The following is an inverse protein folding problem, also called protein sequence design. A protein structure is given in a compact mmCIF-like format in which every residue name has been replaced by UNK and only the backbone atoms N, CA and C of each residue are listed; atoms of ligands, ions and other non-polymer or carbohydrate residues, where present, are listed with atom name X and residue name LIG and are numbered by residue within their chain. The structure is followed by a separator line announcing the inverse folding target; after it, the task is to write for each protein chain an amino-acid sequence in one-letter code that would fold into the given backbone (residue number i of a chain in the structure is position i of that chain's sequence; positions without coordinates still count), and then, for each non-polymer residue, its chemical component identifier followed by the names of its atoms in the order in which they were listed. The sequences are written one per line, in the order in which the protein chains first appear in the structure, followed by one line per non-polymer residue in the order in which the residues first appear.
data_IF_334536859193
#
_entry.id   IF_334536859193
#
_cell.length_a   1.000
_cell.length_b   1.000
_cell.length_c   1.000
_cell.angle_alpha   90.00
_cell.angle_beta   90.00
_cell.angle_gamma   90.00
#
_symmetry.space_group_name_H-M   'P 1'
#
loop_
_entity.id
_entity.type
_entity.pdbx_description
1 polymer ?
#
# COMPACT_ATOMS: atom_id res chain seq x y z
N UNK A 1 26.18 -31.82 -90.37
CA UNK A 1 25.25 -32.23 -88.89
C UNK A 1 25.70 -31.14 -87.63
N UNK A 2 27.02 -30.93 -87.72
CA UNK A 2 27.89 -30.50 -86.27
C UNK A 2 26.82 -28.79 -86.16
N UNK A 3 26.82 -27.88 -87.12
CA UNK A 3 26.31 -26.86 -86.67
C UNK A 3 24.84 -26.84 -86.53
N UNK A 4 23.89 -27.76 -86.70
CA UNK A 4 22.44 -27.70 -85.90
C UNK A 4 22.58 -28.30 -84.63
N UNK A 5 23.55 -29.14 -84.11
CA UNK A 5 23.64 -29.36 -82.62
C UNK A 5 23.84 -28.43 -81.62
N UNK A 6 24.66 -27.84 -81.76
CA UNK A 6 25.13 -26.40 -81.57
C UNK A 6 24.58 -25.07 -81.04
N UNK A 7 23.79 -24.87 -82.09
CA UNK A 7 22.77 -23.85 -82.28
C UNK A 7 21.28 -24.21 -81.33
N UNK A 8 21.07 -26.00 -80.86
CA UNK A 8 19.87 -26.05 -80.22
C UNK A 8 20.39 -26.48 -78.76
N UNK A 9 21.70 -26.54 -78.71
CA UNK A 9 22.55 -26.88 -76.87
C UNK A 9 22.13 -25.59 -76.67
N UNK A 10 22.60 -24.55 -77.17
CA UNK A 10 22.79 -22.59 -76.47
C UNK A 10 21.87 -22.59 -76.72
N UNK A 11 20.47 -23.14 -77.02
CA UNK A 11 18.99 -22.31 -76.72
C UNK A 11 18.80 -23.16 -75.86
N UNK A 12 18.92 -24.58 -75.09
CA UNK A 12 18.41 -24.98 -73.53
C UNK A 12 19.09 -24.36 -72.69
N UNK A 13 20.89 -24.12 -72.89
CA UNK A 13 21.30 -23.21 -71.85
C UNK A 13 20.78 -22.00 -71.24
N UNK A 14 20.60 -21.28 -72.17
CA UNK A 14 20.15 -20.00 -72.44
C UNK A 14 18.37 -19.94 -70.94
N UNK A 15 17.67 -21.13 -71.76
CA UNK A 15 16.31 -21.55 -71.00
C UNK A 15 16.93 -22.08 -68.98
N UNK A 16 17.59 -23.05 -69.43
CA UNK A 16 18.36 -23.81 -67.82
C UNK A 16 19.32 -22.75 -67.12
N UNK A 17 19.15 -21.40 -67.66
CA UNK A 17 19.57 -20.52 -67.06
C UNK A 17 18.50 -19.53 -66.46
N UNK A 18 17.79 -19.44 -66.96
CA UNK A 18 16.57 -18.65 -66.88
C UNK A 18 15.72 -19.22 -65.52
N UNK A 19 15.43 -20.39 -65.77
CA UNK A 19 14.81 -21.31 -64.58
C UNK A 19 15.82 -21.21 -63.20
N UNK A 20 16.55 -21.11 -63.41
CA UNK A 20 17.47 -21.32 -61.80
C UNK A 20 17.58 -19.75 -61.46
N UNK A 21 16.73 -18.55 -62.11
CA UNK A 21 16.56 -17.63 -61.47
C UNK A 21 15.35 -17.21 -60.41
N UNK A 22 14.63 -18.31 -60.57
CA UNK A 22 13.27 -18.60 -59.99
C UNK A 22 13.77 -19.38 -58.23
N UNK A 23 14.76 -19.66 -58.09
CA UNK A 23 14.73 -20.59 -56.65
C UNK A 23 15.21 -19.86 -55.65
N UNK A 24 15.23 -18.18 -55.85
CA UNK A 24 15.10 -17.52 -54.52
C UNK A 24 14.31 -16.45 -54.07
N UNK A 25 13.13 -17.07 -53.83
CA UNK A 25 12.42 -16.85 -52.88
C UNK A 25 12.85 -17.14 -51.22
N UNK A 26 13.33 -15.69 -50.91
CA UNK A 26 13.89 -16.03 -49.62
C UNK A 26 12.32 -16.71 -48.79
N UNK A 27 13.33 -18.16 -48.42
CA UNK A 27 12.82 -18.72 -46.68
C UNK A 27 13.43 -18.23 -45.82
N UNK A 28 13.09 -16.82 -45.24
CA UNK A 28 13.58 -16.30 -44.27
C UNK A 28 12.48 -16.86 -42.97
N UNK A 29 13.53 -17.98 -42.62
CA UNK A 29 12.83 -17.94 -41.06
C UNK A 29 13.25 -17.03 -40.60
N UNK A 30 12.06 -16.35 -39.59
CA UNK A 30 11.84 -15.48 -38.84
C UNK A 30 12.54 -15.98 -37.58
N UNK A 31 13.75 -15.98 -37.88
CA UNK A 31 14.57 -16.15 -36.16
C UNK A 31 15.06 -15.21 -35.77
N UNK A 32 14.53 -14.87 -34.58
CA UNK A 32 14.53 -13.92 -33.89
C UNK A 32 15.42 -13.03 -33.65
N UNK A 33 15.54 -12.07 -34.54
CA UNK A 33 16.73 -11.49 -34.44
C UNK A 33 16.13 -10.21 -33.31
N UNK A 34 17.35 -9.99 -32.41
CA UNK A 34 17.53 -9.29 -30.91
C UNK A 34 17.68 -7.94 -31.22
N UNK A 35 17.63 -7.03 -32.48
CA UNK A 35 18.24 -6.00 -33.19
C UNK A 35 17.16 -5.32 -33.95
N UNK A 36 16.15 -6.32 -34.14
CA UNK A 36 14.76 -5.41 -34.87
C UNK A 36 14.11 -4.26 -34.19
N UNK A 37 14.41 -3.09 -34.47
CA UNK A 37 13.79 -2.52 -33.94
C UNK A 37 12.40 -2.21 -34.28
N UNK A 38 12.07 -3.39 -34.64
CA UNK A 38 10.07 -2.82 -35.36
C UNK A 38 9.61 -4.30 -35.11
N UNK A 39 10.25 -5.12 -33.45
CA UNK A 39 9.62 -6.06 -32.89
C UNK A 39 8.49 -5.48 -31.95
N UNK A 40 7.02 -5.73 -32.11
CA UNK A 40 6.00 -5.18 -31.30
C UNK A 40 5.97 -5.58 -30.10
N UNK A 41 5.69 -5.66 -28.85
CA UNK A 41 5.46 -5.75 -27.64
C UNK A 41 3.63 -6.65 -27.83
N UNK A 42 3.96 -7.85 -27.34
CA UNK A 42 2.80 -8.63 -27.63
C UNK A 42 2.08 -9.27 -26.46
N UNK A 43 0.63 -9.49 -25.64
CA UNK A 43 0.18 -10.22 -24.79
C UNK A 43 -0.72 -11.24 -25.91
N UNK A 44 0.01 -12.85 -25.54
CA UNK A 44 -0.66 -13.57 -26.10
C UNK A 44 -1.97 -14.00 -25.13
N UNK A 45 -1.80 -14.27 -23.88
CA UNK A 45 -2.31 -15.05 -23.10
C UNK A 45 -2.47 -14.15 -21.47
N UNK A 46 -3.46 -14.14 -20.87
CA UNK A 46 -3.38 -14.33 -19.30
C UNK A 46 -4.28 -15.20 -18.54
N UNK A 47 -3.29 -16.26 -17.58
CA UNK A 47 -4.06 -17.15 -16.93
C UNK A 47 -3.69 -17.89 -15.72
N UNK A 48 -4.18 -17.64 -14.56
CA UNK A 48 -5.67 -17.42 -14.67
C UNK A 48 -6.39 -15.67 -15.12
N UNK A 49 -7.51 -16.06 -16.00
CA UNK A 49 -8.11 -14.96 -16.68
C UNK A 49 -8.47 -13.82 -15.44
N UNK A 50 -8.46 -14.50 -13.90
CA UNK A 50 -9.28 -13.99 -13.24
C UNK A 50 -8.93 -13.86 -11.44
N UNK A 51 -8.83 -13.39 -10.84
CA UNK A 51 -7.99 -13.83 -9.17
C UNK A 51 -7.93 -12.06 -8.33
N UNK A 52 -7.68 -12.98 -7.02
CA UNK A 52 -7.47 -11.91 -6.03
C UNK A 52 -6.21 -11.57 -6.08
N UNK A 53 -6.57 -10.06 -5.50
CA UNK A 53 -5.02 -9.34 -5.28
C UNK A 53 -4.23 -10.01 -4.56
N UNK A 54 -3.15 -10.19 -4.95
CA UNK A 54 -2.27 -10.85 -4.21
C UNK A 54 -1.91 -12.51 -5.34
N UNK A 55 -2.74 -13.13 -5.68
CA UNK A 55 -2.53 -14.08 -6.87
C UNK A 55 -1.93 -13.93 -7.54
N UNK A 56 -0.95 -15.28 -8.05
CA UNK A 56 -0.14 -15.11 -9.14
C UNK A 56 -0.16 -15.76 -10.09
N UNK A 57 -0.81 -14.49 -11.25
CA UNK A 57 -0.53 -15.12 -12.58
C UNK A 57 -0.16 -14.75 -13.50
N UNK A 58 0.46 -15.63 -14.66
CA UNK A 58 0.99 -15.54 -15.70
C UNK A 58 0.70 -14.64 -17.02
N UNK A 59 1.44 -13.83 -17.45
CA UNK A 59 1.43 -13.03 -19.00
C UNK A 59 1.90 -13.92 -20.19
N UNK A 60 1.28 -14.22 -21.08
CA UNK A 60 2.28 -14.86 -21.91
C UNK A 60 2.45 -13.99 -23.06
N UNK A 61 3.57 -14.12 -23.84
CA UNK A 61 3.39 -12.72 -24.80
C UNK A 61 5.08 -12.71 -25.34
N UNK A 62 5.32 -11.77 -26.60
CA UNK A 62 6.83 -11.64 -26.68
C UNK A 62 7.01 -10.34 -26.35
N UNK A 63 8.51 -10.27 -26.84
CA UNK A 63 9.29 -8.92 -26.85
C UNK A 63 9.44 -8.74 -25.58
N UNK A 64 9.22 -9.40 -24.38
CA UNK A 64 9.40 -9.07 -23.07
C UNK A 64 10.42 -8.90 -22.74
N UNK A 65 10.68 -7.89 -21.51
CA UNK A 65 12.23 -7.39 -21.37
C UNK A 65 12.85 -8.87 -20.97
N UNK A 66 14.10 -9.23 -21.04
CA UNK A 66 14.93 -10.28 -19.52
C UNK A 66 15.28 -9.47 -17.83
N UNK A 67 15.12 -8.28 -18.22
CA UNK A 67 15.36 -7.89 -17.21
C UNK A 67 13.69 -7.14 -16.18
N UNK A 68 13.93 -8.12 -15.27
CA UNK A 68 12.58 -8.14 -14.10
C UNK A 68 11.82 -6.43 -14.43
N UNK A 69 13.05 -5.76 -13.79
CA UNK A 69 12.21 -4.00 -13.38
C UNK A 69 11.80 -3.44 -15.07
N UNK A 70 12.41 -3.93 -15.96
CA UNK A 70 12.12 -3.16 -17.11
C UNK A 70 10.75 -3.82 -17.83
N UNK A 71 9.77 -4.59 -17.20
CA UNK A 71 8.86 -4.70 -17.32
C UNK A 71 7.57 -3.96 -16.72
N UNK A 72 6.99 -3.29 -16.72
CA UNK A 72 5.79 -2.61 -15.92
C UNK A 72 4.56 -2.96 -16.37
N UNK A 73 3.61 -3.82 -15.38
CA UNK A 73 2.59 -4.38 -15.97
C UNK A 73 1.45 -3.37 -15.16
N UNK A 74 0.28 -3.03 -16.48
CA UNK A 74 -0.46 -2.29 -14.96
C UNK A 74 -1.99 -2.88 -15.44
N UNK A 75 -2.64 -3.39 -13.80
CA UNK A 75 -3.96 -3.73 -13.79
C UNK A 75 -4.82 -2.52 -14.02
N UNK A 76 -5.55 -2.26 -14.59
CA UNK A 76 -6.38 -1.06 -14.84
C UNK A 76 -6.02 0.49 -14.75
N UNK A 77 -4.70 0.89 -14.69
CA UNK A 77 -3.68 1.96 -14.59
C UNK A 77 -2.66 1.92 -13.34
N UNK A 78 -3.01 0.39 -11.90
CA UNK A 78 -2.41 0.32 -11.15
C UNK A 78 -0.94 -0.60 -11.60
N UNK A 79 0.18 -0.26 -11.22
CA UNK A 79 1.38 -0.83 -11.84
C UNK A 79 2.09 -1.59 -11.12
N UNK A 80 2.30 -2.79 -11.56
CA UNK A 80 3.01 -4.11 -10.78
C UNK A 80 4.05 -4.72 -11.21
N UNK A 81 5.10 -4.69 -10.82
CA UNK A 81 6.38 -5.32 -11.22
C UNK A 81 6.45 -7.65 -11.48
N UNK A 82 6.62 -7.47 -12.38
CA UNK A 82 7.12 -9.01 -12.10
C UNK A 82 7.77 -9.86 -11.09
N UNK A 83 7.50 -11.18 -10.82
CA UNK A 83 8.26 -11.60 -9.75
C UNK A 83 8.92 -12.50 -10.58
N UNK A 84 8.59 -12.78 -11.49
CA UNK A 84 10.02 -13.50 -12.51
C UNK A 84 9.50 -13.37 -13.85
N UNK A 85 10.61 -13.49 -14.69
CA UNK A 85 10.36 -13.03 -16.50
C UNK A 85 11.24 -15.24 -16.64
N UNK A 86 10.22 -15.44 -17.71
CA UNK A 86 10.55 -17.06 -17.69
C UNK A 86 10.62 -16.51 -19.69
N UNK A 87 12.27 -16.99 -19.84
CA UNK A 87 12.49 -16.78 -21.04
C UNK A 87 11.76 -18.03 -21.94
N UNK A 88 11.60 -17.40 -22.87
CA UNK A 88 11.07 -18.46 -24.50
C UNK A 88 10.94 -18.13 -25.41
N UNK A 89 9.60 -18.65 -26.24
CA UNK A 89 9.01 -18.06 -27.30
C UNK A 89 7.99 -18.57 -27.56
N UNK A 90 6.60 -18.39 -27.16
CA UNK A 90 6.60 -16.79 -26.01
C UNK A 90 7.04 -16.94 -24.79
N UNK A 91 7.45 -15.68 -24.53
CA UNK A 91 7.79 -15.34 -23.07
C UNK A 91 7.07 -15.66 -22.10
N UNK A 92 7.36 -15.25 -20.88
CA UNK A 92 6.33 -15.40 -19.94
C UNK A 92 6.87 -14.20 -18.69
N UNK A 93 5.59 -13.16 -18.03
CA UNK A 93 5.87 -12.90 -17.11
C UNK A 93 5.07 -13.48 -15.92
N UNK A 94 5.93 -13.51 -14.64
CA UNK A 94 4.51 -14.14 -13.35
C UNK A 94 4.36 -13.04 -12.30
N UNK A 95 3.35 -12.70 -12.52
CA UNK A 95 3.05 -11.39 -11.68
C UNK A 95 1.88 -11.25 -10.86
N UNK A 96 2.41 -10.93 -9.60
CA UNK A 96 0.93 -10.90 -8.79
C UNK A 96 -0.13 -9.79 -9.05
N UNK A 97 -1.34 -10.27 -8.83
CA UNK A 97 -2.42 -9.35 -9.18
C UNK A 97 -1.92 -8.03 -7.85
N UNK A 98 -1.91 -6.59 -8.41
CA UNK A 98 -1.33 -5.68 -7.58
C UNK A 98 -2.41 -5.09 -6.29
N UNK A 99 -2.10 -4.61 -5.21
CA UNK A 99 -3.07 -3.92 -4.59
C UNK A 99 -3.56 -2.77 -4.84
N UNK A 100 -5.34 -2.47 -4.99
CA UNK A 100 -5.81 -1.54 -5.51
C UNK A 100 -6.38 -2.18 -7.03
N UNK A 101 -6.13 -3.29 -7.43
CA UNK A 101 -6.30 -3.44 -8.81
C UNK A 101 -7.59 -3.79 -9.12
N UNK A 102 -8.13 -2.94 -10.34
CA UNK A 102 -9.49 -3.05 -10.52
C UNK A 102 -9.59 -3.97 -11.85
N UNK A 103 -10.63 -4.77 -11.90
CA UNK A 103 -11.22 -5.70 -13.61
C UNK A 103 -10.89 -4.66 -14.56
N UNK A 104 -9.99 -5.28 -15.74
CA UNK A 104 -9.73 -4.49 -16.96
C UNK A 104 -8.91 -5.15 -18.10
N UNK A 105 -8.61 -4.29 -18.70
CA UNK A 105 -7.45 -5.12 -19.96
C UNK A 105 -6.03 -4.86 -18.91
N UNK A 106 -5.03 -5.72 -18.73
CA UNK A 106 -3.81 -5.46 -18.38
C UNK A 106 -2.65 -5.00 -19.60
N UNK A 107 -2.47 -4.44 -19.20
CA UNK A 107 -1.09 -3.31 -20.14
C UNK A 107 0.36 -4.32 -19.53
N UNK A 108 1.39 -4.71 -20.88
CA UNK A 108 2.48 -4.55 -20.49
C UNK A 108 3.82 -3.36 -20.89
N UNK A 109 4.14 -2.86 -20.11
CA UNK A 109 5.41 -1.72 -21.19
C UNK A 109 6.37 -1.84 -20.75
N UNK A 110 6.98 -2.24 -21.89
CA UNK A 110 8.58 -2.44 -22.22
C UNK A 110 9.58 -1.83 -23.81
N UNK A 111 10.45 -1.31 -23.11
CA UNK A 111 11.26 -0.63 -23.72
C UNK A 111 10.54 0.47 -24.76
N UNK A 112 9.86 1.45 -23.75
CA UNK A 112 8.89 2.28 -24.76
C UNK A 112 8.06 1.84 -25.64
N UNK A 113 7.61 0.66 -25.68
CA UNK A 113 6.12 -0.15 -26.42
C UNK A 113 5.52 -0.51 -25.29
N UNK A 114 4.14 -0.87 -25.59
CA UNK A 114 3.17 -1.04 -24.78
C UNK A 114 2.27 -2.25 -25.81
N UNK A 115 1.59 -2.87 -25.08
CA UNK A 115 0.67 -4.13 -25.74
C UNK A 115 -0.79 -4.40 -24.55
N UNK A 116 -1.38 -4.67 -24.62
CA UNK A 116 -2.80 -5.01 -24.06
C UNK A 116 -3.00 -6.21 -24.31
N UNK A 117 -3.65 -7.17 -23.24
CA UNK A 117 -4.34 -8.46 -23.02
C UNK A 117 -5.66 -8.52 -24.25
N UNK A 118 -5.17 -10.24 -24.33
CA UNK A 118 -6.76 -10.22 -25.97
C UNK A 118 -8.05 -10.16 -24.86
N UNK A 119 -7.92 -10.40 -23.27
CA UNK A 119 -9.14 -10.12 -22.67
C UNK A 119 -8.66 -9.31 -21.80
N UNK A 120 -10.09 -8.67 -20.92
CA UNK A 120 -10.34 -8.46 -19.32
C UNK A 120 -9.64 -9.11 -18.34
N UNK A 121 -9.13 -8.69 -17.57
CA UNK A 121 -9.16 -9.76 -16.46
C UNK A 121 -10.04 -9.37 -15.35
N UNK A 122 -10.06 -10.57 -13.98
CA UNK A 122 -11.66 -10.04 -13.31
C UNK A 122 -10.70 -10.09 -12.05
N UNK A 123 -10.68 -9.27 -11.12
CA UNK A 123 -10.25 -8.69 -9.73
C UNK A 123 -11.54 -9.16 -9.30
N UNK A 124 -11.23 -10.37 -8.65
CA UNK A 124 -12.44 -11.21 -7.71
C UNK A 124 -12.60 -10.53 -6.19
N UNK A 125 -11.88 -9.92 -5.75
CA UNK A 125 -12.37 -9.03 -5.01
C UNK A 125 -12.38 -6.97 -5.14
N UNK A 126 -12.13 -6.80 -5.92
CA UNK A 126 -12.18 -5.67 -6.15
C UNK A 126 -13.32 -4.88 -5.39
N UNK A 127 -13.43 -3.45 -4.52
CA UNK A 127 -13.76 -2.71 -3.98
C UNK A 127 -13.64 -1.36 -4.36
N UNK A 128 -14.99 -1.30 -4.90
CA UNK A 128 -15.42 -0.18 -5.99
C UNK A 128 -16.11 0.91 -4.96
N UNK A 129 -16.09 2.00 -4.63
CA UNK A 129 -16.50 2.87 -4.15
C UNK A 129 -15.85 3.77 -3.13
N UNK A 130 -16.30 5.34 -2.32
CA UNK A 130 -15.86 6.01 -1.43
C UNK A 130 -15.20 5.41 -0.11
N UNK A 131 -14.00 5.21 0.32
CA UNK A 131 -13.40 5.32 1.55
C UNK A 131 -14.04 5.57 2.50
N UNK A 132 -13.79 7.10 1.99
CA UNK A 132 -14.76 8.08 3.56
C UNK A 132 -15.09 8.88 2.89
N UNK A 133 -16.54 8.31 3.37
CA UNK A 133 -17.61 9.10 3.01
C UNK A 133 -17.75 10.13 3.67
N UNK A 134 -17.02 11.60 3.76
CA UNK A 134 -17.17 12.16 4.66
C UNK A 134 -17.89 13.42 4.27
N UNK A 135 -19.06 13.82 4.69
CA UNK A 135 -20.20 14.61 4.92
C UNK A 135 -20.43 15.34 6.14
N UNK A 136 -20.93 16.41 6.28
CA UNK A 136 -21.36 17.02 7.66
C UNK A 136 -22.52 16.89 8.14
N UNK A 137 -22.95 15.88 8.97
CA UNK A 137 -23.66 15.32 9.57
C UNK A 137 -23.72 13.90 9.91
N UNK A 138 -22.40 13.45 9.20
CA UNK A 138 -22.48 11.80 9.25
C UNK A 138 -21.48 11.69 10.67
N UNK A 139 -21.78 10.35 11.04
CA UNK A 139 -21.36 9.60 12.61
C UNK A 139 -21.16 9.06 12.04
N UNK A 140 -20.09 8.03 13.47
CA UNK A 140 -19.76 6.22 13.88
C UNK A 140 -19.81 6.37 14.85
N UNK A 141 -20.28 5.30 15.48
CA UNK A 141 -20.11 4.89 16.66
C UNK A 141 -19.42 3.41 17.04
N UNK A 142 -18.64 3.17 17.72
CA UNK A 142 -17.91 1.88 17.83
C UNK A 142 -17.78 1.81 19.09
N UNK A 143 -17.81 0.08 19.10
CA UNK A 143 -17.47 -0.58 20.60
C UNK A 143 -15.58 -0.41 20.88
N UNK A 144 -15.47 -0.02 22.09
CA UNK A 144 -13.85 0.24 22.53
C UNK A 144 -13.71 -0.73 23.29
N UNK A 145 -12.31 -1.97 22.72
CA UNK A 145 -11.94 -2.89 23.80
C UNK A 145 -10.44 -2.27 24.45
N UNK A 146 -10.37 -2.56 25.54
CA UNK A 146 -8.79 -2.38 25.92
C UNK A 146 -7.94 -3.81 25.34
N UNK A 147 -6.70 -3.69 24.60
CA UNK A 147 -6.30 -4.74 24.57
C UNK A 147 -5.14 -5.11 25.68
N UNK A 148 -4.49 -6.50 25.82
CA UNK A 148 -3.53 -6.64 27.22
C UNK A 148 -1.97 -6.57 25.84
N UNK A 149 -0.83 -6.64 26.62
CA UNK A 149 0.48 -7.10 25.74
C UNK A 149 1.00 -7.98 24.79
N UNK A 150 -0.24 -8.85 24.27
CA UNK A 150 -0.73 -9.66 23.76
C UNK A 150 -1.18 -9.48 22.32
N UNK A 151 -1.96 -8.14 22.36
CA UNK A 151 -2.76 -7.91 22.16
C UNK A 151 -4.48 -8.60 21.79
N UNK A 152 -4.74 -9.48 23.11
CA UNK A 152 -6.07 -9.80 23.29
C UNK A 152 -7.05 -9.04 23.97
N UNK A 153 -8.09 -9.06 23.40
CA UNK A 153 -8.91 -8.27 24.43
C UNK A 153 -9.39 -8.58 26.17
N UNK A 154 -9.00 -7.95 26.64
CA UNK A 154 -9.18 -7.29 27.97
C UNK A 154 -10.36 -7.43 28.12
N UNK A 155 -11.17 -8.69 29.19
CA UNK A 155 -12.87 -8.87 29.79
C UNK A 155 -13.02 -8.29 30.68
N UNK A 156 -14.30 -7.70 30.00
CA UNK A 156 -15.24 -6.09 30.91
C UNK A 156 -14.53 -4.40 30.35
N UNK A 157 -13.85 -4.82 28.94
CA UNK A 157 -12.94 -3.52 28.77
C UNK A 157 -13.62 -2.65 27.93
N UNK A 158 -15.46 -3.00 27.67
CA UNK A 158 -16.19 -2.54 26.59
C UNK A 158 -16.70 -1.21 26.85
N UNK A 159 -15.97 -0.87 26.32
CA UNK A 159 -16.56 1.36 26.12
C UNK A 159 -17.15 1.82 24.80
N UNK A 160 -17.11 3.04 24.91
CA UNK A 160 -18.40 3.51 23.04
C UNK A 160 -17.12 4.36 22.90
N UNK A 161 -16.99 4.78 21.93
CA UNK A 161 -16.26 6.28 20.82
C UNK A 161 -17.08 6.56 20.13
N UNK A 162 -17.10 7.15 19.79
CA UNK A 162 -18.20 8.66 18.20
C UNK A 162 -16.91 9.10 17.63
N UNK A 163 -17.28 9.55 16.47
CA UNK A 163 -16.77 10.11 15.36
C UNK A 163 -17.77 11.08 14.92
N UNK A 164 -18.07 12.40 14.98
CA UNK A 164 -18.80 12.73 14.21
C UNK A 164 -18.80 14.19 13.18
N UNK A 165 -18.76 14.34 12.23
CA UNK A 165 -18.40 15.34 11.30
C UNK A 165 -19.13 16.53 11.23
N UNK A 166 -18.69 17.68 12.14
CA UNK A 166 -19.33 18.91 13.04
C UNK A 166 -19.59 19.94 11.18
N UNK A 167 -18.59 19.75 10.40
CA UNK A 167 -18.29 20.86 9.13
C UNK A 167 -16.83 20.47 8.56
N UNK A 168 -16.76 21.16 8.11
CA UNK A 168 -15.50 22.12 7.38
C UNK A 168 -15.06 23.13 7.75
N UNK A 169 -13.70 23.25 7.11
CA UNK A 169 -12.49 24.31 7.72
C UNK A 169 -11.48 24.28 7.20
N UNK A 170 -10.71 25.72 6.51
CA UNK A 170 -9.42 25.30 5.86
C UNK A 170 -8.08 25.43 6.26
N UNK A 171 -6.98 24.61 6.10
CA UNK A 171 -5.69 24.46 6.68
C UNK A 171 -5.09 23.82 5.30
N UNK A 172 -3.94 25.30 5.85
CA UNK A 172 -2.65 25.12 4.41
C UNK A 172 -3.42 24.90 3.05
N UNK A 173 -4.54 25.58 2.78
CA UNK A 173 -5.37 26.01 1.66
C UNK A 173 -6.39 24.87 1.47
N UNK A 174 -6.17 23.66 2.25
CA UNK A 174 -7.57 22.35 1.34
C UNK A 174 -8.74 22.95 2.63
N UNK A 175 -9.93 22.00 2.00
CA UNK A 175 -10.51 22.42 2.45
C UNK A 175 -10.77 20.74 3.56
N UNK A 176 -11.04 21.05 4.87
CA UNK A 176 -10.94 19.89 4.99
C UNK A 176 -11.82 19.52 6.96
N UNK A 177 -12.65 18.60 6.88
CA UNK A 177 -13.48 18.17 7.76
C UNK A 177 -13.12 17.83 8.95
N UNK A 178 -14.29 18.49 10.13
CA UNK A 178 -13.38 18.82 11.79
C UNK A 178 -14.37 17.37 11.66
N UNK A 179 -13.70 16.44 12.16
CA UNK A 179 -14.45 15.22 13.03
C UNK A 179 -13.94 15.66 14.85
N UNK A 180 -15.32 15.92 15.37
CA UNK A 180 -15.24 15.72 16.95
C UNK A 180 -15.20 14.26 17.30
N UNK A 181 -14.62 13.90 18.41
CA UNK A 181 -13.75 12.79 18.57
C UNK A 181 -14.70 12.39 20.01
N UNK A 182 -15.41 11.81 20.21
CA UNK A 182 -15.96 11.27 21.86
C UNK A 182 -15.74 9.82 22.41
N UNK A 183 -15.31 9.63 23.26
CA UNK A 183 -14.65 8.68 24.44
C UNK A 183 -15.53 8.73 25.43
N UNK A 184 -15.73 6.89 26.08
CA UNK A 184 -16.62 6.91 27.34
C UNK A 184 -14.68 6.84 28.03
N UNK A 185 -14.65 7.51 29.37
CA UNK A 185 -13.94 7.61 30.32
C UNK A 185 -13.79 6.22 31.23
N UNK A 186 -12.96 5.69 31.03
CA UNK A 186 -12.99 4.47 31.81
C UNK A 186 -13.25 4.23 33.56
N UNK A 187 -12.61 5.54 34.26
CA UNK A 187 -12.74 5.80 35.21
C UNK A 187 -14.49 6.27 35.93
N UNK A 188 -15.02 7.23 35.00
CA UNK A 188 -16.08 8.03 35.47
C UNK A 188 -17.36 7.26 34.61
N UNK A 189 -16.93 6.57 33.53
CA UNK A 189 -18.13 6.26 32.66
C UNK A 189 -19.05 7.50 32.26
N UNK A 190 -18.16 8.18 32.08
CA UNK A 190 -18.64 9.58 31.39
C UNK A 190 -17.94 9.24 30.27
N UNK A 191 -19.19 10.13 29.04
CA UNK A 191 -18.72 10.28 27.79
C UNK A 191 -18.40 11.74 27.29
N UNK A 192 -16.97 11.52 27.17
CA UNK A 192 -16.36 12.64 26.93
C UNK A 192 -15.93 13.05 25.38
N UNK A 193 -16.13 14.82 25.30
CA UNK A 193 -15.35 15.17 24.14
C UNK A 193 -13.56 14.83 24.22
N UNK A 194 -13.15 14.73 23.22
CA UNK A 194 -11.66 14.43 22.71
C UNK A 194 -11.44 15.78 21.89
N UNK A 195 -10.04 15.88 21.31
CA UNK A 195 -9.68 16.91 20.40
C UNK A 195 -10.06 16.88 18.82
N UNK A 196 -10.40 18.00 18.39
CA UNK A 196 -11.01 17.52 17.37
C UNK A 196 -9.95 17.14 16.72
N UNK A 197 -10.26 16.28 15.63
CA UNK A 197 -9.09 15.89 14.31
C UNK A 197 -9.94 16.64 12.89
N UNK A 198 -8.94 16.75 11.95
CA UNK A 198 -8.95 17.34 10.75
C UNK A 198 -8.28 16.55 9.94
N UNK A 199 -9.07 16.03 9.05
CA UNK A 199 -9.12 15.09 7.56
C UNK A 199 -9.68 15.81 6.05
N UNK A 200 -8.88 15.68 5.39
CA UNK A 200 -9.32 15.57 4.16
C UNK A 200 -9.11 14.51 3.09
N UNK A 201 -9.33 14.37 1.83
CA UNK A 201 -9.28 13.47 1.02
C UNK A 201 -9.07 14.22 -0.11
N UNK A 202 -8.21 13.28 -1.24
CA UNK A 202 -7.50 13.66 -2.80
C UNK A 202 -7.08 12.37 -3.52
N UNK A 203 -7.79 11.92 -4.70
CA UNK A 203 -7.20 11.19 -5.38
C UNK A 203 -7.44 9.91 -4.93
N UNK A 204 -8.66 9.40 -3.67
CA UNK A 204 -8.85 8.11 -2.94
C UNK A 204 -7.62 7.91 -1.87
N UNK A 205 -7.07 9.01 -1.53
CA UNK A 205 -5.82 9.49 -0.04
C UNK A 205 -6.58 9.84 0.88
N UNK A 206 -6.29 9.57 1.95
CA UNK A 206 -6.66 9.99 3.05
C UNK A 206 -5.63 10.87 3.94
N UNK A 207 -5.28 11.92 4.07
CA UNK A 207 -4.96 13.37 4.75
C UNK A 207 -5.14 13.55 6.13
N UNK A 208 -4.20 14.12 7.14
CA UNK A 208 -4.49 14.26 8.55
C UNK A 208 -3.73 15.40 8.83
N UNK A 209 -4.31 16.47 9.83
CA UNK A 209 -3.89 17.36 10.04
C UNK A 209 -2.56 16.55 11.86
N UNK A 210 -1.06 17.56 12.11
CA UNK A 210 -0.74 16.90 13.23
C UNK A 210 -1.28 16.30 14.49
N UNK A 211 -2.72 17.06 14.88
CA UNK A 211 -3.10 16.45 16.06
C UNK A 211 -3.92 14.92 16.16
N UNK A 212 -3.93 14.48 15.02
CA UNK A 212 -4.23 12.68 14.78
C UNK A 212 -2.61 12.47 15.50
N UNK A 213 -1.67 12.75 15.45
CA UNK A 213 -0.13 11.83 16.14
C UNK A 213 -0.33 12.37 17.64
N UNK A 214 -0.90 13.16 17.53
CA UNK A 214 -0.61 13.76 19.28
C UNK A 214 -1.40 12.53 19.87
N UNK A 215 -2.42 12.25 19.28
CA UNK A 215 -3.18 11.53 20.11
C UNK A 215 -2.87 10.05 19.93
N UNK A 216 -2.32 9.78 19.04
CA UNK A 216 -1.83 8.36 18.44
C UNK A 216 -0.97 7.98 19.09
N UNK A 217 0.24 9.17 19.14
CA UNK A 217 1.77 8.76 19.51
C UNK A 217 1.60 9.18 21.22
N UNK A 218 -0.05 9.71 21.87
CA UNK A 218 -0.14 10.11 22.99
C UNK A 218 -0.37 8.48 24.04
N UNK A 219 0.97 8.66 24.93
CA UNK A 219 0.81 7.51 25.78
C UNK A 219 0.15 7.56 27.25
N UNK A 220 -0.85 8.02 27.08
CA UNK A 220 -2.18 7.87 28.02
C UNK A 220 -1.55 7.06 29.32
N UNK A 221 -1.44 7.72 30.47
CA UNK A 221 -1.00 6.90 31.94
C UNK A 221 0.38 6.97 31.45
N UNK A 222 1.47 7.07 31.17
CA UNK A 222 2.61 7.18 30.97
C UNK A 222 3.32 8.36 31.43
N UNK A 223 4.31 8.45 32.09
CA UNK A 223 5.15 9.99 32.20
C UNK A 223 6.00 10.20 31.24
N UNK A 224 6.44 9.71 29.67
CA UNK A 224 6.98 10.25 28.56
C UNK A 224 5.79 11.11 27.95
N UNK A 225 6.41 12.15 28.19
CA UNK A 225 5.86 13.08 26.86
C UNK A 225 6.51 13.18 25.87
N UNK A 226 5.98 13.22 24.42
CA UNK A 226 6.94 13.37 23.58
C UNK A 226 7.51 14.76 23.24
N UNK A 227 8.95 14.88 23.22
CA UNK A 227 9.78 16.01 23.16
C UNK A 227 9.83 17.13 21.97
N UNK A 228 8.71 16.65 21.11
CA UNK A 228 8.70 17.61 19.58
C UNK A 228 7.01 17.94 19.75
N UNK A 229 7.08 18.71 18.75
CA UNK A 229 5.66 19.14 17.93
C UNK A 229 6.15 18.39 16.75
N UNK A 230 5.41 17.64 16.17
CA UNK A 230 5.02 17.47 14.90
C UNK A 230 4.71 18.80 13.65
N UNK A 231 5.83 18.62 13.06
CA UNK A 231 5.69 19.91 11.74
C UNK A 231 4.08 19.81 11.32
N UNK A 232 3.65 21.27 11.62
CA UNK A 232 2.14 22.08 10.93
C UNK A 232 2.11 21.80 9.28
N UNK A 233 2.15 20.59 9.05
CA UNK A 233 1.36 20.20 7.31
C UNK A 233 0.78 18.89 7.33
N UNK A 234 0.17 18.48 5.98
CA UNK A 234 -0.67 17.70 5.86
C UNK A 234 -0.02 16.11 5.49
N UNK A 235 -0.39 15.38 6.73
CA UNK A 235 0.52 13.88 6.56
C UNK A 235 -0.71 13.05 5.82
N UNK A 236 -0.35 11.89 4.73
CA UNK A 236 -1.02 10.99 3.94
C UNK A 236 -0.92 9.80 4.82
N UNK A 237 -2.24 9.40 5.19
CA UNK A 237 -1.92 8.49 6.15
C UNK A 237 -2.97 7.05 5.32
N UNK A 238 -3.27 7.36 3.84
CA UNK A 238 -3.86 5.89 3.34
C UNK A 238 -4.15 6.26 1.90
N UNK A 239 -3.42 5.36 1.66
CA UNK A 239 -3.39 5.42 -0.18
C UNK A 239 -3.55 4.21 -0.61
N UNK A 240 -4.95 3.93 -1.96
CA UNK A 240 -5.54 2.59 -2.36
C UNK A 240 -3.98 2.39 -3.30
N UNK A 241 -3.30 3.11 -4.17
CA UNK A 241 -2.40 2.82 -4.91
C UNK A 241 -0.50 2.46 -4.75
N UNK A 242 -0.47 2.74 -3.30
CA UNK A 242 0.73 2.56 -2.88
C UNK A 242 0.72 1.54 -1.77
N UNK A 243 1.90 0.49 -2.04
CA UNK A 243 2.16 -0.86 -0.95
C UNK A 243 2.28 0.15 0.19
N UNK A 244 3.36 0.75 0.00
CA UNK A 244 4.09 1.34 0.76
C UNK A 244 4.57 2.70 0.90
N UNK A 245 4.51 3.44 2.14
CA UNK A 245 4.56 5.25 1.35
C UNK A 245 5.12 5.68 3.00
N UNK A 246 6.39 6.55 3.52
CA UNK A 246 6.91 7.41 4.54
C UNK A 246 5.70 8.26 4.74
N UNK A 247 5.21 8.21 6.46
CA UNK A 247 3.98 9.08 6.99
C UNK A 247 5.02 10.22 7.48
N UNK A 248 6.07 9.97 8.13
CA UNK A 248 6.34 11.04 9.59
C UNK A 248 7.95 10.80 9.02
N UNK A 249 9.04 11.49 9.77
CA UNK A 249 10.13 11.08 9.96
C UNK A 249 10.54 12.38 10.74
N UNK A 250 11.58 12.00 12.15
CA UNK A 250 11.55 13.02 12.68
C UNK A 250 13.48 12.50 13.18
N UNK A 251 14.33 13.46 13.13
CA UNK A 251 15.36 13.21 13.82
C UNK A 251 15.45 13.61 15.22
N UNK A 252 16.17 12.65 16.09
CA UNK A 252 16.26 13.80 17.16
C UNK A 252 18.17 14.01 17.83
N UNK A 253 18.09 14.75 17.96
CA UNK A 253 19.79 14.98 18.05
C UNK A 253 20.15 15.84 19.33
N UNK A 254 19.99 14.81 20.52
CA UNK A 254 20.20 14.94 22.14
C UNK A 254 19.38 15.87 22.67
N UNK A 255 17.58 15.72 22.29
CA UNK A 255 16.76 16.58 22.79
C UNK A 255 16.17 16.29 24.00
N UNK A 256 15.68 17.09 24.79
CA UNK A 256 15.51 17.54 26.14
C UNK A 256 14.58 16.23 26.19
N UNK A 257 13.96 14.94 27.59
CA UNK A 257 12.78 14.70 27.28
C UNK A 257 12.70 14.40 29.24
N UNK A 258 11.25 14.61 29.53
CA UNK A 258 11.17 14.45 30.87
C UNK A 258 10.50 12.89 31.15
N UNK A 259 11.42 12.06 32.01
CA UNK A 259 10.85 10.52 32.49
C UNK A 259 10.41 10.73 34.04
N UNK A 260 8.89 10.89 33.71
CA UNK A 260 8.45 11.29 34.98
C UNK A 260 8.96 12.80 35.64
N UNK A 261 9.28 12.63 37.24
CA UNK A 261 9.95 13.80 37.72
C UNK A 261 11.47 13.94 37.29
N UNK A 262 12.16 13.02 36.23
CA UNK A 262 14.15 13.40 36.17
C UNK A 262 13.86 13.93 34.38
N UNK A 263 14.94 14.87 34.18
CA UNK A 263 15.44 15.41 33.33
C UNK A 263 15.98 14.39 32.22
N UNK A 264 16.28 13.80 30.82
CA UNK A 264 16.52 13.00 30.18
C UNK A 264 17.32 13.49 28.62
N UNK A 265 17.89 13.01 28.15
CA UNK A 265 17.86 13.04 26.52
C UNK A 265 17.63 12.16 25.97
N UNK A 266 16.96 12.82 24.68
CA UNK A 266 16.76 11.23 23.76
C UNK A 266 17.60 11.93 22.27
N UNK A 267 18.09 10.72 21.49
CA UNK A 267 18.27 10.88 20.34
C UNK A 267 17.87 10.01 19.45
N UNK A 268 18.01 9.63 17.93
CA UNK A 268 17.46 8.85 17.27
C UNK A 268 16.66 9.35 16.46
N UNK A 269 15.69 8.05 15.66
CA UNK A 269 15.00 8.83 14.53
C UNK A 269 13.53 8.03 14.52
N UNK A 270 12.77 8.88 15.09
CA UNK A 270 11.03 8.32 15.03
C UNK A 270 10.62 8.12 13.67
N UNK A 271 9.97 7.39 12.97
CA UNK A 271 9.68 7.11 11.68
C UNK A 271 8.34 6.71 11.96
N UNK A 272 6.90 6.57 10.94
CA UNK A 272 6.05 6.15 10.61
C UNK A 272 5.50 6.14 9.02
N UNK A 273 5.60 4.94 8.87
CA UNK A 273 5.08 4.14 7.87
C UNK A 273 3.67 3.68 7.52
N UNK A 274 3.23 4.11 6.39
CA UNK A 274 1.72 3.55 6.22
C UNK A 274 2.17 2.68 5.02
N UNK A 275 1.30 1.43 4.90
CA UNK A 275 1.16 0.30 4.18
C UNK A 275 -0.37 -0.07 3.82
N UNK A 276 -0.68 -0.61 2.62
CA UNK A 276 -1.85 -0.68 2.58
C UNK A 276 -1.29 -2.49 2.27
N UNK A 277 -2.23 -3.02 3.04
CA UNK A 277 -2.26 -4.35 3.59
C UNK A 277 -3.02 -5.57 2.60
N UNK A 278 -3.99 -4.78 1.68
CA UNK A 278 -4.99 -5.90 1.12
C UNK A 278 -6.57 -5.25 1.26
N UNK A 279 -7.70 -6.48 0.69
CA UNK A 279 -8.45 -6.18 1.01
C UNK A 279 -8.32 -7.82 2.20
N UNK A 280 -9.20 -7.66 3.13
CA UNK A 280 -9.95 -8.64 4.24
C UNK A 280 -11.08 -8.60 4.20
N UNK A 281 -11.64 -9.84 4.25
CA UNK A 281 -12.82 -9.84 5.11
C UNK A 281 -13.12 -9.63 6.01
N UNK A 282 -13.98 -9.16 6.80
CA UNK A 282 -14.19 -8.77 8.15
C UNK A 282 -15.62 -8.53 8.58
N UNK A 283 -16.30 -8.99 9.85
CA UNK A 283 -16.85 -9.06 10.68
C UNK A 283 -17.16 -8.23 11.71
N UNK A 284 -17.81 -7.04 11.21
CA UNK A 284 -18.18 -5.84 12.66
C UNK A 284 -19.74 -6.26 13.03
N UNK A 285 -20.46 -5.49 14.17
CA UNK A 285 -21.77 -5.45 15.13
C UNK A 285 -22.74 -4.83 13.40
N UNK A 286 -21.81 -4.32 12.91
CA UNK A 286 -22.80 -2.89 12.30
C UNK A 286 -22.50 -3.55 10.22
N UNK A 287 -21.83 -4.22 10.88
CA UNK A 287 -21.61 -4.77 8.57
C UNK A 287 -20.40 -6.02 8.47
N UNK A 288 -20.97 -6.91 7.91
CA UNK A 288 -19.97 -7.86 7.19
C UNK A 288 -19.23 -7.57 5.90
N UNK A 289 -18.18 -7.71 5.40
CA UNK A 289 -17.62 -7.68 3.94
C UNK A 289 -16.14 -7.78 3.66
N UNK A 290 -16.06 -6.97 2.60
CA UNK A 290 -14.67 -7.05 1.95
C UNK A 290 -14.58 -5.25 2.52
N UNK A 291 -12.79 -5.22 3.42
CA UNK A 291 -12.50 -4.04 3.99
C UNK A 291 -10.99 -3.47 3.60
N UNK A 292 -10.85 -2.81 3.06
CA UNK A 292 -9.25 -2.07 2.83
C UNK A 292 -8.66 -2.15 4.20
N UNK A 293 -7.53 -2.93 4.28
CA UNK A 293 -6.60 -2.62 5.61
C UNK A 293 -5.47 -1.87 4.85
N UNK A 294 -5.14 -0.84 6.01
CA UNK A 294 -3.81 0.00 6.09
C UNK A 294 -3.68 -0.17 7.12
N UNK A 295 -2.39 0.10 7.28
CA UNK A 295 -1.42 -0.01 8.87
C UNK A 295 -0.84 1.19 8.25
N UNK A 296 -0.37 1.06 9.76
CA UNK A 296 0.86 2.03 10.24
C UNK A 296 1.66 1.56 10.87
N UNK A 297 3.03 1.43 10.49
CA UNK A 297 4.23 1.62 11.41
C UNK A 297 4.76 2.71 12.48
N UNK A 298 4.96 2.45 13.59
CA UNK A 298 5.72 3.51 13.93
C UNK A 298 6.94 3.25 14.92
N UNK A 299 7.59 3.25 14.81
CA UNK A 299 9.40 3.02 14.98
C UNK A 299 9.96 4.03 15.38
N UNK A 300 10.56 3.57 17.03
CA UNK A 300 11.94 4.68 17.26
C UNK A 300 12.96 4.17 17.49
N UNK A 301 13.90 4.28 16.94
CA UNK A 301 15.60 3.66 17.03
C UNK A 301 16.43 5.10 17.57
N UNK A 302 17.14 4.53 18.95
CA UNK A 302 17.87 5.50 19.08
C UNK A 302 18.56 5.36 20.77
N UNK A 303 18.91 6.50 21.29
CA UNK A 303 19.40 6.10 22.55
C UNK A 303 19.02 7.44 23.63
N UNK A 304 18.91 7.06 24.66
CA UNK A 304 18.17 8.08 25.58
C UNK A 304 18.96 7.93 27.41
N UNK A 305 19.55 8.94 27.01
CA UNK A 305 20.25 9.35 28.72
C UNK A 305 19.63 9.82 29.57
N UNK A 306 19.70 9.41 31.21
CA UNK A 306 18.82 9.29 31.89
C UNK A 306 19.77 9.36 33.41
N UNK A 307 20.72 10.26 33.81
CA UNK A 307 21.76 10.17 34.44
C UNK A 307 21.24 9.31 36.03
N UNK A 308 19.93 10.34 36.41
CA UNK A 308 19.39 9.83 37.62
C UNK A 308 18.93 8.28 37.94
N UNK A 309 19.11 7.65 36.69
CA UNK A 309 18.36 6.27 36.29
C UNK A 309 20.14 5.44 36.31
N UNK A 310 21.28 5.87 35.99
CA UNK A 310 22.21 5.40 35.64
C UNK A 310 22.56 5.12 34.50
N UNK A 311 21.50 5.73 33.60
CA UNK A 311 21.50 5.24 31.88
C UNK A 311 22.11 7.00 31.50
N UNK A 312 22.92 6.10 31.28
CA UNK A 312 24.19 6.68 29.71
C UNK A 312 24.22 6.53 28.45
N UNK A 313 23.40 7.09 27.66
CA UNK A 313 23.76 6.87 26.13
C UNK A 313 22.74 5.24 25.55
N UNK A 314 21.92 5.08 26.62
CA UNK A 314 21.65 3.38 26.73
C UNK A 314 20.56 3.61 25.52
N UNK A 315 20.76 2.40 24.73
CA UNK A 315 19.76 1.94 23.79
C UNK A 315 18.51 2.24 24.06
N UNK A 316 17.33 2.62 22.70
CA UNK A 316 16.13 2.97 23.13
C UNK A 316 15.43 2.27 21.74
N UNK A 317 14.54 0.95 21.74
CA UNK A 317 13.56 1.23 20.76
C UNK A 317 12.06 1.03 21.22
N UNK A 318 11.06 1.50 20.26
CA UNK A 318 9.91 1.65 20.40
C UNK A 318 9.41 0.47 19.10
N UNK A 319 8.38 -0.06 18.87
CA UNK A 319 7.76 -0.47 17.66
C UNK A 319 6.33 -0.67 17.82
N UNK A 320 5.55 0.06 17.77
CA UNK A 320 3.95 -0.08 17.49
C UNK A 320 3.12 -0.21 15.71
N UNK A 321 2.87 -0.81 15.82
CA UNK A 321 1.62 -1.25 14.57
C UNK A 321 0.13 -0.97 14.69
N UNK A 322 -0.45 -0.28 14.21
CA UNK A 322 -1.57 0.29 13.98
C UNK A 322 -2.66 -0.19 13.02
N UNK A 323 -3.43 -1.06 12.63
CA UNK A 323 -4.42 -1.81 11.44
C UNK A 323 -6.02 -0.73 11.36
N UNK A 324 -5.82 -0.16 10.36
CA UNK A 324 -7.13 -0.01 9.79
C UNK A 324 -7.66 -0.42 8.62
N UNK A 325 -9.29 -0.23 9.00
CA UNK A 325 -10.10 -1.44 8.06
C UNK A 325 -11.05 -0.37 7.79
N UNK A 326 -11.50 -0.03 6.41
CA UNK A 326 -12.26 0.39 5.76
C UNK A 326 -12.94 0.04 5.08
N UNK A 327 -14.32 0.23 5.01
CA UNK A 327 -15.79 -0.44 3.69
C UNK A 327 -15.96 0.71 3.08
N UNK A 328 -15.99 0.75 1.16
CA UNK A 328 -16.97 1.38 0.64
C UNK A 328 -17.92 1.94 1.16
N UNK A 329 -17.89 3.05 0.89
CA UNK A 329 -19.57 3.81 1.32
C UNK A 329 -19.92 3.78 3.02
N UNK A 330 -19.18 3.07 3.76
CA UNK A 330 -18.93 3.52 5.35
C UNK A 330 -18.15 3.80 5.88
N UNK A 331 -16.94 3.83 5.46
CA UNK A 331 -15.68 4.58 6.32
C UNK A 331 -14.94 3.93 7.30
N UNK A 332 -14.40 3.84 8.12
CA UNK A 332 -13.25 3.04 8.86
C UNK A 332 -14.53 2.66 10.20
N UNK A 333 -14.67 0.89 9.62
CA UNK A 333 -15.32 0.16 10.27
C UNK A 333 -14.97 -0.63 11.44
N UNK A 334 -13.30 -1.07 11.53
CA UNK A 334 -12.42 -1.53 12.68
C UNK A 334 -11.28 -0.94 12.77
N UNK A 335 -10.40 -0.94 13.86
CA UNK A 335 -9.34 -0.16 14.18
C UNK A 335 -8.35 -0.92 15.01
N UNK A 336 -7.02 -1.16 15.05
CA UNK A 336 -6.21 -2.47 16.02
C UNK A 336 -5.40 -1.90 15.94
N UNK A 337 -5.36 -0.87 17.18
CA UNK A 337 -3.67 -0.27 17.86
C UNK A 337 -2.72 -1.37 18.24
N UNK A 338 -1.93 -1.85 18.10
CA UNK A 338 -1.57 -3.35 18.65
C UNK A 338 -0.21 -2.70 19.85
N UNK A 339 0.45 -3.59 21.25
CA UNK A 339 0.51 -3.38 22.30
C UNK A 339 1.97 -2.83 21.76
N UNK A 340 2.08 -1.48 22.19
CA UNK A 340 3.67 -1.02 21.78
C UNK A 340 5.02 -1.77 22.69
N UNK A 341 6.02 -2.05 22.02
CA UNK A 341 7.26 -2.65 22.62
C UNK A 341 8.14 -1.82 22.81
N UNK A 342 8.38 -1.23 24.08
CA UNK A 342 9.34 -0.22 24.44
C UNK A 342 10.61 -1.32 24.79
N UNK A 343 11.70 -1.22 24.62
CA UNK A 343 12.97 -1.86 24.46
C UNK A 343 14.15 -0.82 25.05
N UNK A 344 14.76 -0.82 26.60
CA UNK A 344 15.31 -0.22 26.98
C UNK A 344 16.76 -1.39 28.01
N UNK A 345 17.75 -1.22 27.56
CA UNK A 345 18.48 -2.40 28.06
C UNK A 345 18.57 -2.00 29.35
N UNK A 346 18.89 -3.16 30.61
CA UNK A 346 18.34 -3.22 31.71
C UNK A 346 17.68 -2.38 32.10
N UNK A 347 16.24 -2.13 31.90
CA UNK A 347 14.66 -1.70 32.17
C UNK A 347 14.29 -2.78 31.94
N UNK A 348 13.10 -3.01 32.49
CA UNK A 348 11.59 -4.15 32.65
C UNK A 348 11.19 -3.63 31.12
N UNK A 349 11.33 -4.42 30.27
CA UNK A 349 10.65 -4.34 29.15
C UNK A 349 9.19 -3.96 28.88
N UNK A 350 8.90 -2.94 28.39
CA UNK A 350 7.53 -2.41 29.22
C UNK A 350 6.48 -2.59 27.66
N UNK A 351 5.36 -3.24 27.99
CA UNK A 351 4.71 -3.46 26.93
C UNK A 351 3.50 -2.68 27.26
N UNK A 352 3.15 -1.32 26.47
CA UNK A 352 1.86 -0.31 26.87
C UNK A 352 0.69 -0.88 26.17
N UNK A 353 -0.25 -1.66 26.40
CA UNK A 353 -0.84 -2.28 25.96
C UNK A 353 -2.06 -1.14 24.99
N UNK A 354 -2.40 -1.50 24.01
CA UNK A 354 -3.43 -1.13 22.78
C UNK A 354 -5.08 -0.90 22.98
N UNK A 355 -5.51 -1.11 21.84
CA UNK A 355 -6.75 -0.94 22.03
C UNK A 355 -7.26 -1.28 20.36
N UNK A 356 -9.02 -1.76 20.32
CA UNK A 356 -9.37 -2.10 19.49
C UNK A 356 -10.98 -1.04 19.10
N UNK A 357 -11.28 -0.96 17.63
CA UNK A 357 -12.57 -0.41 18.13
C UNK A 357 -13.28 -1.08 16.85
N UNK A 358 -14.39 -1.28 16.69
CA UNK A 358 -14.96 -2.06 16.02
C UNK A 358 -16.65 -1.15 15.88
N UNK A 359 -16.87 -1.35 14.66
CA UNK A 359 -18.33 -0.09 14.05
C UNK A 359 -19.25 -0.92 14.37
N UNK A 360 -20.24 -0.27 15.72
CA UNK A 360 -21.59 -0.66 16.39
C UNK A 360 -22.54 -0.03 15.38
N UNK A 361 -22.17 1.07 14.48
CA UNK A 361 -23.57 1.57 13.91
C UNK A 361 -23.14 2.92 13.07
N UNK A 362 -23.98 3.74 12.42
CA UNK A 362 -23.47 4.52 11.64
C UNK A 362 -24.47 5.69 10.88
N UNK A 363 -24.16 6.61 10.37
CA UNK A 363 -24.72 7.24 9.55
C UNK A 363 -24.41 8.18 8.42
N UNK A 364 -23.99 7.86 7.22
CA UNK A 364 -23.75 8.46 6.60
C UNK A 364 -24.97 9.01 5.42
N UNK A 365 -24.44 10.89 5.27
CA UNK A 365 -25.44 11.86 4.97
C UNK A 365 -25.19 12.07 3.34
#
# INVERSE_FOLDING_TARGET
MFNIFLGLFMKYIKILLLMSAVIWISSCTEENDPTNPNSQVSITSVSPGQGNIGDLITITGNNFSNIISANQVFFAGIIAYPDEVVLGNPMKLKVRVPQGAMSGFITVRTGGKEAQSPSQFTVLNEMIGNLYPFSGGTYWVYNYFMLDSTDKRVQGSNLKDSLFISGTTNFFGKESFIIQKYSTNPETSQYERKNDQYFYTEDNKLYTHPNFFVDLLNLSGSPIQLPFTIDEKWYKISDRTQYEWDILAKLFSNEPMKFGPTDGTVSGNLTIKGSNDGIENISVPAKSGNSFKFKMKIKFEGTVSVPSFGMNNSDLKLDREVEFYYMAEIGRVKMKMKAMKLFIPNAVDSSIPGFETELLTYLIK
#
